data_IF_404866892167
#
_entry.id   IF_404866892167
#
_cell.length_a   1.000
_cell.length_b   1.000
_cell.length_c   1.000
_cell.angle_alpha   90.00
_cell.angle_beta   90.00
_cell.angle_gamma   90.00
#
_symmetry.space_group_name_H-M   'P 1'
#
loop_
_entity.id
_entity.type
_entity.pdbx_description
1 polymer ?
#
# COMPACT_ATOMS: atom_id res chain seq x y z
N UNK A 1 -14.57 1.51 14.62
CA UNK A 1 -15.34 0.39 14.96
C UNK A 1 -16.17 -0.03 16.08
N UNK A 2 -17.18 -0.24 16.82
CA UNK A 2 -17.97 -0.17 18.10
C UNK A 2 -17.07 -1.46 18.73
N UNK A 3 -16.59 -2.89 18.16
CA UNK A 3 -15.84 -3.50 18.65
C UNK A 3 -14.45 -2.81 19.35
N UNK A 4 -13.90 -2.24 18.21
CA UNK A 4 -12.55 -1.23 18.89
C UNK A 4 -12.29 -0.19 20.23
N UNK A 5 -13.68 0.02 19.98
CA UNK A 5 -13.84 0.73 21.26
C UNK A 5 -14.16 -0.17 22.41
N UNK A 6 -15.08 -0.80 22.67
CA UNK A 6 -15.03 -1.96 23.25
C UNK A 6 -14.03 -2.62 23.80
N UNK A 7 -12.96 -3.13 23.01
CA UNK A 7 -11.83 -3.29 23.37
C UNK A 7 -10.52 -2.86 24.31
N UNK A 8 -10.95 -1.11 23.80
CA UNK A 8 -10.28 0.05 24.31
C UNK A 8 -11.00 0.32 25.93
N UNK A 9 -12.30 -0.18 25.87
CA UNK A 9 -13.06 0.08 27.20
C UNK A 9 -12.63 -1.30 28.16
N UNK A 10 -12.53 -1.89 27.67
CA UNK A 10 -12.07 -3.64 28.74
C UNK A 10 -10.75 -3.65 28.87
N UNK A 11 -9.65 -2.63 28.18
CA UNK A 11 -8.46 -2.83 28.35
C UNK A 11 -7.86 -1.75 30.08
N UNK A 12 -8.76 -0.55 29.81
CA UNK A 12 -9.01 0.59 30.80
C UNK A 12 -9.45 -0.30 31.92
N UNK A 13 -10.54 -0.99 32.10
CA UNK A 13 -10.65 -1.68 32.88
C UNK A 13 -10.25 -2.97 33.65
N UNK A 14 -9.27 -4.10 32.67
CA UNK A 14 -8.85 -4.85 33.39
C UNK A 14 -7.29 -4.74 32.75
N UNK A 15 -6.46 -4.16 33.44
CA UNK A 15 -4.95 -3.51 32.60
C UNK A 15 -4.15 -4.96 32.76
N UNK A 16 -4.22 -5.69 33.45
CA UNK A 16 -3.61 -6.94 33.92
C UNK A 16 -3.27 -7.86 32.44
N UNK A 17 -4.17 -8.20 31.11
CA UNK A 17 -4.08 -8.38 30.24
C UNK A 17 -3.53 -7.83 28.85
N UNK A 18 -2.78 -6.42 29.36
CA UNK A 18 -2.50 -5.59 28.36
C UNK A 18 -2.03 -6.86 26.61
N UNK A 19 -1.30 -7.76 26.78
CA UNK A 19 -0.89 -8.65 25.67
C UNK A 19 -1.94 -9.11 24.89
N UNK A 20 -2.73 -9.73 25.44
CA UNK A 20 -4.43 -10.01 24.95
C UNK A 20 -4.92 -8.72 24.03
N UNK A 21 -4.93 -7.66 24.38
CA UNK A 21 -5.51 -6.92 24.22
C UNK A 21 -4.77 -6.28 22.39
N UNK A 22 -3.99 -6.39 22.85
CA UNK A 22 -3.03 -5.82 21.31
C UNK A 22 -2.89 -7.35 20.59
N UNK A 23 -3.29 -8.62 20.87
CA UNK A 23 -4.10 -9.33 19.97
C UNK A 23 -5.02 -9.24 19.51
N UNK A 24 -5.97 -8.76 20.60
CA UNK A 24 -7.55 -8.38 20.01
C UNK A 24 -7.68 -7.31 19.01
N UNK A 25 -7.04 -6.46 19.50
CA UNK A 25 -7.02 -4.93 18.48
C UNK A 25 -6.23 -5.51 16.71
N UNK A 26 -5.39 -5.87 16.93
CA UNK A 26 -4.86 -6.57 15.97
C UNK A 26 -5.56 -7.69 14.63
N UNK A 27 -6.31 -8.37 15.31
CA UNK A 27 -6.45 -9.63 15.17
C UNK A 27 -8.33 -8.33 14.48
N UNK A 28 -8.93 -7.75 15.07
CA UNK A 28 -9.75 -6.96 14.24
C UNK A 28 -9.24 -5.77 13.42
N UNK A 29 -8.50 -5.23 13.57
CA UNK A 29 -8.29 -4.13 12.57
C UNK A 29 -7.80 -5.23 11.35
N UNK A 30 -7.36 -6.03 11.24
CA UNK A 30 -6.89 -7.25 10.10
C UNK A 30 -8.62 -7.77 9.52
N UNK A 31 -9.77 -7.95 10.42
CA UNK A 31 -10.35 -8.40 9.84
C UNK A 31 -11.38 -7.35 9.16
N UNK A 32 -11.31 -6.10 9.91
CA UNK A 32 -11.64 -4.79 9.37
C UNK A 32 -10.93 -4.45 7.72
N UNK A 33 -9.64 -4.74 7.48
CA UNK A 33 -9.10 -4.53 6.10
C UNK A 33 -9.70 -5.85 5.55
N UNK A 34 -9.54 -7.02 5.98
CA UNK A 34 -10.07 -7.79 4.99
C UNK A 34 -11.72 -7.98 4.34
N UNK A 35 -12.41 -7.73 5.03
CA UNK A 35 -13.89 -6.89 4.65
C UNK A 35 -13.64 -5.55 3.65
N UNK A 36 -13.29 -4.88 4.13
CA UNK A 36 -12.70 -3.28 3.29
C UNK A 36 -12.41 -4.57 1.56
N UNK A 37 -11.16 -4.68 1.59
CA UNK A 37 -10.83 -5.39 0.33
C UNK A 37 -12.18 -6.39 -0.22
N UNK A 38 -12.59 -7.03 0.02
CA UNK A 38 -13.31 -7.71 -0.24
C UNK A 38 -14.73 -6.74 -0.83
N UNK A 39 -15.04 -5.71 -0.27
CA UNK A 39 -15.98 -4.57 -0.65
C UNK A 39 -15.67 -4.05 -2.08
N UNK A 40 -14.28 -3.80 -1.65
CA UNK A 40 -14.05 -3.09 -3.06
C UNK A 40 -13.53 -3.79 -4.09
N UNK A 41 -12.74 -5.16 -3.68
CA UNK A 41 -13.45 -6.16 -4.75
C UNK A 41 -14.66 -6.32 -5.64
N UNK A 42 -15.77 -6.80 -4.96
CA UNK A 42 -17.03 -6.39 -5.35
C UNK A 42 -17.65 -5.25 -5.90
N UNK A 43 -17.31 -4.30 -5.73
CA UNK A 43 -17.28 -2.86 -6.21
C UNK A 43 -16.60 -2.90 -8.13
N UNK A 44 -15.27 -3.21 -7.35
CA UNK A 44 -14.15 -3.62 -8.61
C UNK A 44 -15.49 -4.56 -10.26
N UNK A 45 -15.67 -5.42 -9.44
CA UNK A 45 -16.67 -6.25 -10.34
C UNK A 45 -17.60 -5.73 -10.72
N UNK A 46 -18.22 -5.19 -10.28
CA UNK A 46 -19.54 -4.19 -10.85
C UNK A 46 -19.57 -2.96 -11.45
N UNK A 47 -18.21 -2.80 -11.63
CA UNK A 47 -17.80 -1.28 -12.36
C UNK A 47 -18.22 -0.33 -11.31
N UNK A 48 -18.48 -0.26 -10.39
CA UNK A 48 -19.13 0.47 -9.44
C UNK A 48 -17.67 1.38 -8.98
N UNK A 49 -16.52 1.07 -8.74
CA UNK A 49 -15.03 1.56 -8.29
C UNK A 49 -15.42 2.98 -8.88
N UNK A 50 -15.39 3.94 -8.23
CA UNK A 50 -15.22 5.68 -8.74
C UNK A 50 -13.68 5.70 -8.16
N UNK A 51 -12.94 6.43 -9.25
CA UNK A 51 -11.97 7.50 -9.07
C UNK A 51 -12.28 8.83 -8.75
N UNK A 52 -11.31 9.35 -7.73
CA UNK A 52 -11.47 11.09 -7.39
C UNK A 52 -10.23 11.46 -7.28
N UNK A 53 -9.67 12.34 -8.11
CA UNK A 53 -8.45 12.70 -8.45
C UNK A 53 -8.04 14.31 -7.42
N UNK A 54 -7.42 14.76 -6.78
CA UNK A 54 -7.46 15.72 -6.53
C UNK A 54 -6.07 16.28 -6.45
N UNK A 55 -5.66 17.55 -6.65
CA UNK A 55 -4.51 18.03 -6.75
C UNK A 55 -3.52 18.37 -5.78
N UNK A 56 -2.33 17.58 -5.58
CA UNK A 56 -1.72 17.36 -4.63
C UNK A 56 -0.11 17.68 -4.67
N UNK A 57 0.91 17.35 -3.46
CA UNK A 57 2.34 16.88 -3.61
C UNK A 57 2.05 15.20 -3.57
N UNK A 58 2.24 14.53 -4.39
CA UNK A 58 1.98 12.41 -4.72
C UNK A 58 3.83 12.68 -3.60
N UNK A 59 4.60 13.23 -3.86
CA UNK A 59 5.99 12.94 -2.68
C UNK A 59 5.57 12.80 -2.00
N UNK A 60 5.41 14.18 -1.10
CA UNK A 60 4.63 13.82 -0.11
C UNK A 60 3.72 13.04 0.77
N UNK A 61 2.94 12.99 -0.08
CA UNK A 61 1.64 11.85 0.29
C UNK A 61 2.43 10.40 0.27
N UNK A 62 3.29 9.97 -1.13
CA UNK A 62 3.96 8.45 -0.55
C UNK A 62 4.79 8.52 0.18
N UNK A 63 5.62 9.78 1.16
CA UNK A 63 6.52 9.42 2.11
C UNK A 63 5.77 9.58 2.97
N UNK A 64 4.77 10.04 3.04
CA UNK A 64 4.22 10.33 4.77
C UNK A 64 3.23 8.84 4.67
N UNK A 65 2.90 7.94 4.14
CA UNK A 65 1.80 6.61 3.93
C UNK A 65 3.07 5.12 3.91
N UNK A 66 4.50 5.94 3.20
CA UNK A 66 5.36 4.81 3.64
C UNK A 66 6.42 4.64 5.06
N UNK A 67 6.69 5.82 5.63
CA UNK A 67 6.68 6.63 6.84
C UNK A 67 6.45 5.46 7.88
N UNK A 68 4.43 5.32 7.79
CA UNK A 68 3.91 4.55 8.34
C UNK A 68 4.22 3.52 8.56
N UNK A 69 5.18 2.67 8.07
CA UNK A 69 5.71 1.21 7.87
C UNK A 69 6.88 0.80 8.80
N UNK A 70 7.97 1.88 9.31
CA UNK A 70 8.67 2.32 9.92
C UNK A 70 8.67 0.95 11.20
N UNK A 71 7.32 1.17 12.15
CA UNK A 71 7.34 0.68 13.19
C UNK A 71 7.18 -1.12 13.09
N UNK A 72 6.28 -1.61 11.88
CA UNK A 72 6.64 -2.95 11.09
C UNK A 72 7.86 -2.97 10.85
N UNK A 73 8.50 -2.22 10.21
CA UNK A 73 10.05 -2.44 8.95
C UNK A 73 11.00 -3.01 10.05
N UNK A 74 10.83 -2.18 11.31
CA UNK A 74 11.97 -2.03 12.63
C UNK A 74 11.65 -3.67 13.64
N UNK A 75 10.59 -3.61 13.73
CA UNK A 75 10.18 -4.87 14.04
C UNK A 75 10.69 -6.66 13.65
N UNK A 76 10.60 -6.30 12.51
CA UNK A 76 11.20 -7.18 11.84
C UNK A 76 12.59 -7.18 11.24
N UNK A 77 13.08 -5.94 11.92
CA UNK A 77 15.05 -5.95 11.26
C UNK A 77 14.79 -5.62 10.24
N UNK A 78 14.15 -4.82 9.22
CA UNK A 78 14.56 -4.59 8.09
C UNK A 78 15.14 -3.59 7.82
N UNK A 79 15.86 -2.95 7.00
CA UNK A 79 16.65 -1.93 6.35
C UNK A 79 15.38 -1.35 5.73
N UNK A 80 14.74 -0.10 5.94
CA UNK A 80 13.65 0.74 4.75
C UNK A 80 14.07 2.13 4.58
N UNK A 81 13.92 2.16 3.29
CA UNK A 81 14.43 3.55 2.46
C UNK A 81 13.22 4.27 2.12
N UNK A 82 12.88 5.42 1.62
CA UNK A 82 12.17 5.90 1.08
C UNK A 82 13.07 7.19 0.11
N UNK A 83 13.00 7.46 -1.12
CA UNK A 83 13.71 8.27 -2.32
C UNK A 83 12.66 8.89 -3.32
N UNK A 84 12.47 9.87 -3.36
CA UNK A 84 11.78 10.75 -4.03
C UNK A 84 12.12 11.50 -4.93
N UNK A 85 12.59 12.00 -6.28
CA UNK A 85 13.54 12.59 -6.99
C UNK A 85 11.76 12.92 -8.19
N UNK A 86 12.04 14.48 -8.11
CA UNK A 86 12.51 15.16 -6.81
C UNK A 86 11.53 15.06 -5.52
N UNK A 87 11.86 16.18 -4.72
CA UNK A 87 11.78 15.69 -3.51
C UNK A 87 9.94 16.64 -3.11
N UNK A 88 9.64 17.25 -4.40
CA UNK A 88 8.18 18.03 -4.53
C UNK A 88 7.84 17.05 -6.06
N UNK A 89 6.45 16.69 -6.14
CA UNK A 89 6.04 16.05 -7.44
C UNK A 89 4.34 16.37 -7.48
N UNK A 90 4.05 17.19 -8.32
CA UNK A 90 2.43 18.27 -8.04
C UNK A 90 1.66 17.28 -9.06
N UNK A 91 0.51 17.20 -9.04
CA UNK A 91 -0.02 16.40 -9.79
C UNK A 91 -1.30 15.88 -9.34
N UNK A 92 -2.30 14.87 -10.01
CA UNK A 92 -3.38 15.16 -9.97
C UNK A 92 -3.55 13.38 -9.47
N UNK A 93 -4.22 12.88 -8.15
CA UNK A 93 -3.79 11.27 -7.40
C UNK A 93 -5.25 11.21 -6.66
N UNK A 94 -5.33 10.29 -6.74
CA UNK A 94 -6.73 9.70 -5.49
C UNK A 94 -6.00 9.20 -4.25
N UNK A 95 -6.07 9.64 -3.46
CA UNK A 95 -5.17 9.43 -1.85
C UNK A 95 -5.58 8.21 -1.31
N UNK A 96 -6.76 7.47 -1.14
CA UNK A 96 -7.38 6.65 -0.89
C UNK A 96 -7.07 5.16 -1.96
N UNK A 97 -7.22 5.88 -3.03
CA UNK A 97 -6.59 4.32 -3.72
C UNK A 97 -5.40 4.16 -3.89
N UNK A 98 -4.99 5.50 -3.74
CA UNK A 98 -2.86 5.23 -3.71
C UNK A 98 -2.26 4.72 -2.83
N UNK A 99 -2.94 5.26 -1.71
CA UNK A 99 -2.90 4.56 -0.27
C UNK A 99 -2.91 3.14 -0.16
N UNK A 100 -4.00 2.41 -0.87
CA UNK A 100 -4.09 0.90 -0.71
C UNK A 100 -3.70 0.23 -1.81
N UNK A 101 -3.09 1.04 -2.72
CA UNK A 101 -2.10 0.32 -3.73
C UNK A 101 -0.58 0.33 -2.57
N UNK A 102 0.03 1.51 -2.07
CA UNK A 102 1.07 1.44 -1.53
C UNK A 102 1.32 0.43 -0.56
N UNK A 103 -0.15 0.31 0.43
CA UNK A 103 -0.22 -0.50 1.73
C UNK A 103 -0.05 -1.86 1.08
N UNK A 104 -0.58 -2.45 -0.18
CA UNK A 104 -0.55 -3.96 -0.55
C UNK A 104 0.87 -4.00 -0.85
N UNK A 105 1.62 -3.72 -1.58
CA UNK A 105 2.91 -3.56 -2.13
C UNK A 105 3.37 -3.35 -0.63
N UNK A 106 3.99 -2.33 -0.09
CA UNK A 106 4.65 -2.83 0.98
C UNK A 106 4.19 -3.28 2.04
N UNK A 107 3.07 -3.64 2.43
CA UNK A 107 2.72 -5.26 3.66
C UNK A 107 3.11 -6.44 2.83
N UNK A 108 3.13 -6.22 1.64
CA UNK A 108 4.00 -7.93 0.67
C UNK A 108 5.51 -7.84 1.16
N UNK A 109 6.42 -6.92 0.75
CA UNK A 109 7.55 -6.55 0.83
C UNK A 109 7.81 -7.24 2.08
N UNK A 110 6.96 -6.41 3.40
CA UNK A 110 7.67 -6.50 4.29
C UNK A 110 7.09 -8.30 4.88
N UNK A 111 6.04 -8.79 4.33
CA UNK A 111 6.00 -10.31 4.45
C UNK A 111 6.39 -11.31 4.08
N UNK A 112 6.73 -11.00 2.78
CA UNK A 112 7.84 -11.97 2.13
C UNK A 112 9.37 -11.82 2.20
N UNK A 113 9.94 -10.55 2.90
CA UNK A 113 11.38 -10.69 3.26
C UNK A 113 12.01 -11.23 4.12
N UNK A 114 13.19 -11.17 4.17
CA UNK A 114 14.26 -11.81 5.26
C UNK A 114 14.77 -11.07 6.03
N UNK A 115 14.79 -11.77 7.65
CA UNK A 115 15.40 -10.75 8.44
C UNK A 115 16.62 -10.18 8.24
N UNK A 116 16.85 -8.91 8.26
CA UNK A 116 18.10 -7.92 7.79
C UNK A 116 18.17 -7.75 6.32
N UNK A 117 16.96 -8.25 5.45
CA UNK A 117 16.47 -7.77 4.40
C UNK A 117 16.52 -6.34 4.33
N UNK A 118 15.79 -5.53 3.18
CA UNK A 118 16.17 -4.34 2.73
C UNK A 118 14.90 -4.13 1.91
N UNK A 119 13.76 -3.09 2.10
CA UNK A 119 12.77 -2.38 1.36
C UNK A 119 13.30 -1.02 0.81
N UNK A 120 12.99 -0.88 -0.66
CA UNK A 120 13.61 0.68 -0.82
C UNK A 120 12.03 0.80 -1.75
N UNK A 121 11.50 2.03 -1.35
CA UNK A 121 10.18 3.13 -1.95
C UNK A 121 11.61 3.69 -2.49
N UNK A 122 11.06 4.24 -4.44
CA UNK A 122 11.98 5.42 -5.29
C UNK A 122 9.88 5.64 -5.71
N UNK A 123 10.10 7.03 -5.91
CA UNK A 123 8.94 8.03 -6.62
C UNK A 123 9.91 8.95 -7.59
N UNK A 124 9.56 8.26 -8.95
CA UNK A 124 10.25 9.43 -9.63
C UNK A 124 9.49 10.24 -11.11
N UNK A 125 9.50 11.49 -11.58
CA UNK A 125 8.77 11.22 -12.69
C UNK A 125 8.88 10.10 -13.90
N UNK A 126 8.30 9.80 -14.38
CA UNK A 126 8.53 9.31 -16.19
C UNK A 126 9.29 10.06 -17.14
N UNK A 127 9.91 9.98 -18.57
CA UNK A 127 10.55 10.48 -19.34
C UNK A 127 9.72 12.23 -19.66
N UNK A 128 8.37 12.06 -19.79
CA UNK A 128 7.59 12.94 -20.38
C UNK A 128 7.04 13.86 -19.15
N UNK A 129 7.25 13.34 -18.13
CA UNK A 129 6.57 14.09 -16.47
C UNK A 129 5.29 14.19 -16.27
N UNK A 130 4.54 13.18 -17.17
CA UNK A 130 2.86 13.73 -17.07
C UNK A 130 2.92 12.30 -16.39
N UNK A 131 3.55 11.08 -15.78
CA UNK A 131 3.64 9.81 -14.85
C UNK A 131 4.40 10.51 -13.93
N UNK A 132 4.37 9.48 -12.87
CA UNK A 132 4.88 8.89 -11.93
C UNK A 132 5.42 7.95 -11.66
N UNK A 133 6.48 7.13 -11.43
CA UNK A 133 6.74 5.89 -11.75
C UNK A 133 7.30 5.56 -9.83
N UNK A 134 6.26 5.03 -9.38
CA UNK A 134 6.08 4.13 -7.88
C UNK A 134 7.04 2.80 -8.25
N UNK A 135 8.37 2.96 -7.68
CA UNK A 135 8.83 1.28 -7.26
C UNK A 135 9.07 0.81 -5.59
N UNK A 136 8.50 -0.63 -5.95
CA UNK A 136 8.98 -0.87 -4.33
C UNK A 136 9.65 -1.88 -4.54
N UNK A 137 10.98 -1.90 -3.84
CA UNK A 137 11.76 -2.79 -4.11
C UNK A 137 12.15 -3.43 -2.94
N UNK A 138 12.40 -5.07 -3.00
CA UNK A 138 13.07 -5.73 -1.66
C UNK A 138 14.10 -6.69 -2.24
N UNK A 139 14.63 -7.24 -0.93
CA UNK A 139 15.42 -8.68 -1.42
C UNK A 139 14.92 -9.98 -0.90
N UNK A 140 13.54 -9.88 -0.53
CA UNK A 140 13.13 -11.11 -0.15
C UNK A 140 13.13 -12.70 -1.08
N UNK A 141 12.14 -13.46 -0.50
CA UNK A 141 11.81 -14.57 -1.22
C UNK A 141 11.93 -14.77 -2.94
N UNK A 142 11.76 -13.48 -3.45
CA UNK A 142 11.10 -13.59 -4.88
C UNK A 142 10.27 -14.34 -5.44
N UNK A 143 9.48 -14.07 -6.67
CA UNK A 143 8.70 -14.77 -7.48
C UNK A 143 9.04 -15.66 -8.39
N UNK A 144 8.42 -17.08 -8.58
CA UNK A 144 9.03 -17.74 -9.54
C UNK A 144 8.56 -17.13 -11.18
N UNK A 145 8.87 -17.80 -12.17
CA UNK A 145 8.58 -16.91 -13.65
C UNK A 145 7.03 -17.40 -14.02
N UNK A 146 6.80 -18.78 -13.40
CA UNK A 146 5.42 -19.50 -13.61
C UNK A 146 4.32 -18.88 -12.67
N UNK A 147 4.99 -18.05 -11.25
CA UNK A 147 4.01 -17.51 -10.41
C UNK A 147 3.53 -15.97 -11.10
N UNK A 148 4.92 -15.20 -11.38
CA UNK A 148 4.47 -14.39 -12.24
C UNK A 148 3.56 -13.70 -13.45
N UNK A 149 3.25 -15.21 -14.57
CA UNK A 149 2.47 -14.85 -15.14
C UNK A 149 1.00 -14.86 -14.93
N UNK A 150 0.66 -15.17 -13.12
CA UNK A 150 -0.68 -15.30 -12.85
C UNK A 150 -0.72 -14.56 -11.44
N UNK A 151 0.23 -14.31 -10.91
CA UNK A 151 0.13 -12.81 -10.36
C UNK A 151 -0.81 -11.88 -9.92
N UNK A 152 -1.53 -11.42 -10.72
CA UNK A 152 -2.30 -10.31 -10.68
C UNK A 152 -3.77 -11.09 -10.96
N UNK A 153 -4.06 -12.26 -11.25
CA UNK A 153 -5.26 -13.09 -11.32
C UNK A 153 -6.08 -13.46 -10.23
N UNK A 154 -6.85 -12.90 -9.82
CA UNK A 154 -7.72 -13.00 -8.78
C UNK A 154 -8.56 -14.13 -8.47
N UNK A 155 -8.07 -14.60 -7.00
CA UNK A 155 -8.18 -15.60 -6.06
C UNK A 155 -7.09 -16.96 -6.64
N UNK A 156 -6.00 -16.13 -6.35
CA UNK A 156 -4.64 -17.18 -6.53
C UNK A 156 -4.14 -17.53 -5.73
N UNK A 157 -4.23 -18.28 -5.49
CA UNK A 157 -3.78 -19.46 -3.78
C UNK A 157 -2.30 -19.71 -4.46
N UNK A 158 -1.66 -19.00 -4.14
CA UNK A 158 -0.07 -19.67 -4.10
C UNK A 158 -0.22 -20.36 -3.08
N UNK A 159 1.09 -21.24 -2.82
CA UNK A 159 1.09 -22.20 -1.61
C UNK A 159 1.40 -21.60 -0.22
N UNK A 160 0.12 -21.17 -0.09
CA UNK A 160 0.09 -20.31 1.31
C UNK A 160 -0.03 -21.23 2.70
N UNK A 161 -0.26 -22.37 2.21
CA UNK A 161 -0.47 -23.61 3.03
C UNK A 161 1.09 -23.58 3.43
N UNK A 162 2.02 -23.47 2.99
CA UNK A 162 3.62 -24.37 2.83
C UNK A 162 4.11 -22.65 3.81
N UNK A 163 3.67 -21.86 4.09
CA UNK A 163 4.09 -20.58 4.28
C UNK A 163 4.01 -19.96 5.56
N UNK A 164 3.16 -20.78 6.25
CA UNK A 164 2.16 -20.28 7.37
C UNK A 164 1.54 -18.91 7.44
N UNK A 165 1.41 -17.73 5.86
CA UNK A 165 1.04 -16.95 5.86
C UNK A 165 -0.18 -16.65 5.26
N UNK A 166 -0.96 -15.83 5.97
CA UNK A 166 -2.85 -16.18 5.72
C UNK A 166 -2.66 -14.88 4.91
N UNK A 167 -2.90 -15.31 3.74
CA UNK A 167 -3.30 -13.70 2.52
C UNK A 167 -4.45 -14.58 1.85
N UNK A 168 -5.06 -13.42 1.17
CA UNK A 168 -6.74 -13.44 0.60
C UNK A 168 -6.38 -13.70 -0.87
N UNK A 169 -5.38 -13.68 -1.29
CA UNK A 169 -4.77 -13.97 -2.89
C UNK A 169 -5.98 -12.93 -3.62
N UNK A 170 -6.44 -11.47 -3.13
CA UNK A 170 -7.18 -10.33 -3.51
C UNK A 170 -6.58 -9.21 -3.55
N UNK A 171 -5.11 -9.22 -2.67
CA UNK A 171 -4.52 -7.77 -2.66
C UNK A 171 -3.88 -7.76 -3.57
N UNK A 172 -2.93 -7.94 -4.71
CA UNK A 172 -2.39 -7.79 -5.96
C UNK A 172 -3.54 -7.72 -7.02
N UNK A 173 -4.13 -8.27 -7.01
CA UNK A 173 -5.41 -8.43 -8.37
C UNK A 173 -6.13 -7.11 -7.93
N UNK A 174 -6.39 -6.59 -6.88
CA UNK A 174 -6.85 -5.26 -6.39
C UNK A 174 -5.90 -4.20 -6.48
N UNK A 175 -4.96 -4.20 -6.34
CA UNK A 175 -3.94 -3.34 -6.87
C UNK A 175 -3.71 -3.07 -8.46
N UNK A 176 -3.85 -3.82 -8.85
CA UNK A 176 -3.94 -4.14 -10.82
C UNK A 176 -5.20 -2.91 -11.12
N UNK A 177 -6.22 -3.80 -10.25
CA UNK A 177 -7.79 -3.07 -11.13
C UNK A 177 -7.61 -1.64 -10.29
N UNK A 178 -6.48 -1.40 -9.08
CA UNK A 178 -6.48 0.61 -8.75
C UNK A 178 -5.99 0.89 -9.61
N UNK A 179 -5.00 0.32 -10.16
CA UNK A 179 -3.82 0.94 -11.22
C UNK A 179 -4.72 1.40 -12.21
N UNK A 180 -5.31 0.72 -12.93
CA UNK A 180 -6.01 0.79 -13.82
C UNK A 180 -7.07 1.26 -14.08
N UNK A 181 -7.54 1.49 -12.61
CA UNK A 181 -8.38 3.00 -12.97
C UNK A 181 -8.31 3.89 -12.74
N UNK A 182 -6.76 4.22 -12.66
CA UNK A 182 -5.84 5.59 -12.71
C UNK A 182 -5.76 5.80 -13.67
N UNK A 183 -5.96 4.83 -15.08
CA UNK A 183 -5.13 4.80 -16.39
C UNK A 183 -4.13 4.31 -16.45
N UNK A 184 -3.33 3.92 -15.38
CA UNK A 184 -1.58 3.51 -15.52
C UNK A 184 -1.32 2.23 -15.35
N UNK A 185 0.02 1.60 -15.02
CA UNK A 185 0.14 0.52 -15.40
C UNK A 185 0.91 -0.14 -14.19
N UNK A 186 1.05 -1.42 -14.07
CA UNK A 186 1.50 -2.38 -13.01
C UNK A 186 2.80 -3.44 -13.55
N UNK A 187 3.77 -3.34 -13.34
CA UNK A 187 4.68 -4.63 -13.47
C UNK A 187 5.44 -5.07 -12.14
N UNK A 188 5.90 -6.08 -12.73
CA UNK A 188 6.78 -6.78 -11.98
C UNK A 188 8.45 -7.45 -12.46
N UNK A 189 9.36 -7.48 -11.64
CA UNK A 189 10.81 -7.93 -11.75
C UNK A 189 10.91 -8.51 -10.60
N UNK A 190 11.28 -9.98 -10.64
CA UNK A 190 11.30 -10.79 -9.72
C UNK A 190 11.86 -12.00 -10.16
N UNK A 191 13.15 -12.39 -9.02
CA UNK A 191 13.91 -13.77 -9.13
C UNK A 191 13.80 -14.64 -8.40
N UNK A 192 13.53 -15.65 -7.67
CA UNK A 192 13.85 -16.61 -6.42
C UNK A 192 14.89 -16.02 -5.91
N UNK A 193 14.75 -15.99 -4.43
CA UNK A 193 15.64 -15.61 -3.68
C UNK A 193 16.63 -14.44 -3.72
N UNK A 194 16.03 -13.80 -5.05
CA UNK A 194 16.82 -12.64 -5.26
C UNK A 194 16.04 -11.26 -4.82
N UNK A 195 14.75 -11.24 -4.87
CA UNK A 195 13.72 -10.27 -4.23
C UNK A 195 12.89 -9.52 -5.51
N UNK A 196 12.13 -8.81 -5.12
CA UNK A 196 11.19 -8.35 -6.02
C UNK A 196 11.08 -6.99 -6.00
N UNK A 197 10.89 -6.08 -7.19
CA UNK A 197 10.61 -4.62 -7.60
C UNK A 197 9.04 -4.69 -8.29
N UNK A 198 8.10 -4.53 -7.67
CA UNK A 198 7.21 -3.95 -8.10
C UNK A 198 7.00 -2.30 -8.72
N UNK A 199 6.71 -2.56 -10.24
CA UNK A 199 6.41 -1.19 -10.88
C UNK A 199 5.15 -0.21 -11.15
N UNK A 200 4.88 0.75 -10.52
CA UNK A 200 3.35 0.86 -10.72
C UNK A 200 3.50 2.60 -11.44
N UNK A 201 2.92 2.29 -12.91
CA UNK A 201 2.70 3.67 -13.33
C UNK A 201 1.86 4.45 -13.45
N UNK A 202 1.90 5.58 -12.73
CA UNK A 202 0.26 6.47 -12.80
C UNK A 202 0.47 7.93 -13.50
N UNK A 203 -0.45 8.00 -14.32
CA UNK A 203 -0.84 9.92 -14.68
C UNK A 203 -1.10 10.20 -13.73
N UNK A 204 -0.22 11.74 -13.54
CA UNK A 204 -0.28 12.70 -12.63
C UNK A 204 -0.83 14.40 -13.74
N UNK A 205 -1.05 14.08 -14.67
CA UNK A 205 -1.17 15.55 -15.57
C UNK A 205 -2.90 15.40 -15.43
N UNK A 206 -3.58 16.14 -15.42
CA UNK A 206 -5.28 16.67 -15.58
C UNK A 206 -5.98 16.09 -16.82
N UNK A 207 -4.86 16.18 -17.92
CA UNK A 207 -5.42 15.82 -19.09
C UNK A 207 -6.07 14.62 -19.50
N UNK A 208 -5.61 13.33 -18.22
CA UNK A 208 -5.67 11.96 -18.30
C UNK A 208 -7.23 11.69 -17.40
N UNK A 209 -7.65 12.72 -16.71
CA UNK A 209 -9.02 12.55 -15.92
C UNK A 209 -10.10 13.35 -16.39
N UNK A 210 -10.98 12.87 -16.24
CA UNK A 210 -12.68 13.23 -16.80
C UNK A 210 -13.07 14.63 -15.65
N UNK A 211 -13.63 15.57 -16.02
CA UNK A 211 -14.18 16.36 -14.80
C UNK A 211 -15.13 16.30 -13.85
N UNK A 212 -15.64 15.20 -14.14
CA UNK A 212 -16.32 14.30 -13.39
C UNK A 212 -15.93 13.29 -11.72
N UNK A 213 -14.43 13.09 -12.06
CA UNK A 213 -13.32 12.64 -11.53
C UNK A 213 -12.25 13.03 -10.87
N UNK A 214 -12.53 14.89 -11.10
CA UNK A 214 -11.66 15.59 -9.99
C UNK A 214 -12.70 16.34 -8.73
N UNK A 215 -11.83 15.96 -7.91
CA UNK A 215 -12.16 16.71 -6.79
C UNK A 215 -11.56 18.15 -6.46
N UNK A 216 -12.34 19.29 -6.54
CA UNK A 216 -11.70 20.76 -6.50
C UNK A 216 -10.88 20.78 -5.23
N UNK A 217 -11.02 19.56 -3.94
CA UNK A 217 -10.14 20.17 -2.88
C UNK A 217 -8.94 19.70 -3.35
N UNK A 218 -7.93 20.91 -2.66
CA UNK A 218 -6.52 20.54 -2.54
C UNK A 218 -5.85 20.05 -2.05
N UNK A 219 -5.21 18.88 -2.19
CA UNK A 219 -4.43 18.28 -0.80
C UNK A 219 -3.20 18.74 -0.45
N UNK A 220 -4.13 19.17 0.89
CA UNK A 220 -2.56 19.88 1.35
C UNK A 220 -1.49 18.98 1.71
N UNK A 221 0.05 19.56 1.90
CA UNK A 221 0.77 18.42 3.14
C UNK A 221 0.60 18.36 4.18
N UNK A 222 0.12 17.22 5.03
CA UNK A 222 0.13 17.40 6.46
C UNK A 222 1.15 17.66 6.91
N UNK A 223 1.43 18.59 7.49
CA UNK A 223 2.41 19.25 8.59
C UNK A 223 2.29 18.28 10.07
N UNK A 224 3.63 17.51 9.83
CA UNK A 224 3.91 16.96 11.10
C UNK A 224 4.61 17.86 11.58
N UNK A 225 3.89 18.86 12.74
CA UNK A 225 4.40 19.39 13.46
C UNK A 225 5.25 18.47 14.49
N UNK A 226 6.51 18.53 14.45
CA UNK A 226 7.50 18.40 15.40
C UNK A 226 7.18 18.85 16.65
N UNK A 227 6.04 18.18 17.73
CA UNK A 227 6.40 18.71 19.05
C UNK A 227 7.69 18.84 19.33
N UNK A 228 8.49 20.14 19.43
CA UNK A 228 9.62 20.86 20.01
C UNK A 228 9.06 20.00 21.58
N UNK A 229 9.55 19.28 22.12
CA UNK A 229 9.98 19.02 23.41
C UNK A 229 10.88 19.78 24.37
N UNK A 230 10.53 20.62 25.06
CA UNK A 230 11.21 21.05 25.98
C UNK A 230 11.92 20.20 27.20
#
# INVERSE_FOLDING_TARGET
TIISATVDELKMQAPLHNDLYVVMNSNIQRLIRLLQQILEFRKAETGNLKLRVSLGDIAAFVKNEAESFHPLVKKRKIHFSILCVPESITGYFDTDKLGKILYNLLSNAAKYNKEGGFIQVTLLYDENKDFVLLKIKDNGKGISKDRQKTLFKRFYEGDYRKFNTIGTGIGLSLTKDLVELHEGTISVVSEVDAGTEFIVRIPIDRSYYRDEQIDDEVILPIQHTAALGE
#
